data_IF_352458928081
#
_entry.id   IF_352458928081
#
_cell.length_a   1.000
_cell.length_b   1.000
_cell.length_c   1.000
_cell.angle_alpha   90.00
_cell.angle_beta   90.00
_cell.angle_gamma   90.00
#
_symmetry.space_group_name_H-M   'P 1'
#
loop_
_entity.id
_entity.type
_entity.pdbx_description
1 polymer ?
#
# COMPACT_ATOMS: atom_id res chain seq x y z
N UNK A 1 39.21 83.55 -8.25
CA UNK A 1 37.91 83.04 -8.13
C UNK A 1 37.86 81.63 -8.21
N UNK A 2 38.06 80.97 -7.45
CA UNK A 2 38.14 79.60 -7.75
C UNK A 2 37.05 78.81 -8.22
N UNK A 3 36.77 77.91 -8.90
CA UNK A 3 36.21 77.30 -9.90
C UNK A 3 35.01 76.39 -8.84
N UNK A 4 34.20 75.83 -9.15
CA UNK A 4 33.38 74.52 -8.83
C UNK A 4 33.35 73.14 -9.14
N UNK A 5 33.68 72.53 -8.69
CA UNK A 5 34.26 70.87 -8.71
C UNK A 5 32.53 69.70 -8.92
N UNK A 6 32.64 69.49 -10.05
CA UNK A 6 30.86 68.58 -10.21
C UNK A 6 31.69 67.31 -10.29
N UNK A 7 31.07 66.05 -9.42
CA UNK A 7 31.42 65.15 -8.94
C UNK A 7 30.65 64.04 -10.04
N UNK A 8 31.42 63.62 -10.71
CA UNK A 8 30.72 62.53 -11.84
C UNK A 8 31.53 61.13 -10.99
N UNK A 9 29.93 60.36 -10.93
CA UNK A 9 30.35 58.94 -10.40
C UNK A 9 30.18 58.01 -11.61
N UNK A 10 31.24 57.33 -11.37
CA UNK A 10 31.72 56.51 -12.30
C UNK A 10 30.57 54.89 -11.96
N UNK A 11 30.17 54.44 -12.56
CA UNK A 11 29.45 52.96 -11.90
C UNK A 11 30.31 51.66 -12.75
N UNK A 12 30.95 51.07 -11.96
CA UNK A 12 31.61 49.90 -12.07
C UNK A 12 30.70 48.46 -13.00
N UNK A 13 30.78 48.20 -13.74
CA UNK A 13 29.61 46.91 -13.69
C UNK A 13 30.77 45.82 -13.74
N UNK A 14 30.52 44.91 -12.69
CA UNK A 14 31.70 43.63 -12.30
C UNK A 14 30.74 42.59 -13.28
N UNK A 15 30.88 42.06 -14.06
CA UNK A 15 30.90 40.86 -14.88
C UNK A 15 31.63 39.69 -13.99
N UNK A 16 29.98 39.34 -13.32
CA UNK A 16 30.11 37.61 -12.85
C UNK A 16 29.97 36.90 -13.91
N UNK A 17 31.10 36.00 -14.38
CA UNK A 17 30.86 35.22 -15.22
C UNK A 17 30.20 33.45 -14.07
N UNK A 18 29.10 33.17 -14.63
CA UNK A 18 28.77 32.24 -14.22
C UNK A 18 29.04 30.94 -14.36
N UNK A 19 30.16 30.19 -13.98
CA UNK A 19 30.11 28.92 -14.48
C UNK A 19 29.23 28.08 -14.17
N UNK A 20 28.10 27.64 -15.37
CA UNK A 20 27.52 26.66 -15.62
C UNK A 20 27.89 25.36 -15.08
N UNK A 21 27.67 24.78 -14.18
CA UNK A 21 27.76 23.64 -13.91
C UNK A 21 26.92 22.96 -14.59
N UNK A 22 27.29 22.08 -15.38
CA UNK A 22 26.08 21.16 -16.12
C UNK A 22 25.57 20.29 -14.79
N UNK A 23 24.24 20.07 -14.68
CA UNK A 23 23.81 18.93 -13.89
C UNK A 23 23.13 18.23 -14.86
N UNK A 24 24.70 16.66 -14.66
CA UNK A 24 23.94 16.01 -15.28
C UNK A 24 22.47 15.22 -14.84
N UNK A 25 21.65 15.44 -15.46
CA UNK A 25 20.54 15.22 -15.18
C UNK A 25 20.46 13.75 -14.81
N UNK A 26 20.80 12.45 -14.17
CA UNK A 26 20.65 11.26 -14.36
C UNK A 26 19.64 10.74 -15.15
N UNK A 27 19.43 10.23 -16.19
CA UNK A 27 18.51 9.63 -17.31
C UNK A 27 17.26 9.26 -16.05
N UNK A 28 16.13 9.52 -16.85
CA UNK A 28 15.08 8.87 -15.69
C UNK A 28 15.02 7.91 -15.67
N UNK A 29 14.85 7.10 -14.07
CA UNK A 29 14.81 5.74 -13.27
C UNK A 29 14.08 4.90 -15.01
N UNK A 30 14.75 4.14 -15.12
CA UNK A 30 14.28 3.20 -16.27
C UNK A 30 13.17 2.47 -15.94
N UNK A 31 11.42 3.16 -16.16
CA UNK A 31 10.15 2.79 -16.20
C UNK A 31 10.33 1.06 -16.32
N UNK A 32 9.97 0.22 -15.40
CA UNK A 32 9.83 -1.00 -15.18
C UNK A 32 8.59 -1.62 -15.61
N UNK A 33 8.41 -1.97 -17.09
CA UNK A 33 7.22 -2.11 -17.97
C UNK A 33 6.60 -3.44 -17.49
N UNK A 34 7.48 -4.09 -16.76
CA UNK A 34 6.91 -5.80 -16.00
C UNK A 34 6.79 -5.93 -14.71
N UNK A 35 6.62 -4.94 -14.24
CA UNK A 35 6.66 -4.84 -12.31
C UNK A 35 5.94 -6.22 -12.00
N UNK A 36 7.03 -7.01 -11.00
CA UNK A 36 6.19 -8.11 -10.40
C UNK A 36 5.95 -7.36 -8.97
N UNK A 37 4.63 -8.18 -8.24
CA UNK A 37 4.66 -7.64 -6.58
C UNK A 37 4.08 -8.66 -5.87
N UNK A 38 5.20 -9.03 -4.74
CA UNK A 38 4.85 -9.99 -3.66
C UNK A 38 3.46 -9.61 -2.78
N UNK A 39 2.73 -10.62 -2.59
CA UNK A 39 1.86 -10.55 -1.95
C UNK A 39 1.86 -11.74 -0.52
N UNK A 40 2.22 -10.91 0.39
CA UNK A 40 2.18 -11.88 1.39
C UNK A 40 0.71 -12.88 1.97
N UNK A 41 1.44 -14.39 2.10
CA UNK A 41 0.40 -15.25 2.52
C UNK A 41 0.08 -15.20 3.97
N UNK A 42 -0.38 -15.97 4.19
CA UNK A 42 -1.41 -16.14 6.00
C UNK A 42 -1.89 -17.50 6.08
N UNK A 43 -1.89 -17.85 7.81
CA UNK A 43 -2.19 -19.41 7.66
C UNK A 43 -3.63 -19.05 7.90
N UNK A 44 -3.64 -20.49 7.10
CA UNK A 44 -5.70 -20.82 7.16
C UNK A 44 -6.02 -20.80 8.72
N UNK A 45 -6.86 -21.26 8.90
CA UNK A 45 -7.96 -21.17 9.96
C UNK A 45 -9.38 -21.97 9.52
N UNK A 46 -9.93 -22.43 10.33
CA UNK A 46 -11.38 -22.99 10.08
C UNK A 46 -11.75 -24.06 9.06
N UNK A 47 -12.01 -23.65 7.83
CA UNK A 47 -12.53 -24.68 6.54
C UNK A 47 -11.79 -24.48 6.03
N UNK A 48 -10.74 -23.39 5.85
CA UNK A 48 -9.70 -23.16 4.92
C UNK A 48 -8.92 -24.20 4.97
N UNK A 49 -8.39 -25.06 6.41
CA UNK A 49 -7.16 -25.58 6.49
C UNK A 49 -7.42 -27.41 5.90
N UNK A 50 -8.21 -27.24 5.28
CA UNK A 50 -8.95 -28.56 4.40
C UNK A 50 -7.80 -28.40 3.03
N UNK A 51 -7.54 -27.09 2.54
CA UNK A 51 -6.78 -27.27 1.40
C UNK A 51 -5.18 -26.57 0.96
N UNK A 52 -4.91 -26.22 2.68
CA UNK A 52 -3.46 -25.84 2.97
C UNK A 52 -3.01 -25.36 4.49
N UNK A 53 -2.22 -24.95 4.47
CA UNK A 53 -1.62 -25.02 5.61
C UNK A 53 -1.64 -23.08 6.04
N UNK A 54 -1.66 -22.68 4.68
CA UNK A 54 -1.99 -20.68 4.19
C UNK A 54 -2.33 -20.55 2.94
N UNK A 55 -2.95 -19.43 2.74
CA UNK A 55 -3.29 -18.89 1.53
C UNK A 55 -3.22 -17.52 1.34
N UNK A 56 -4.12 -17.05 -0.11
CA UNK A 56 -3.91 -15.73 -0.23
C UNK A 56 -5.00 -16.08 -1.09
N UNK A 57 -6.06 -15.23 -0.86
CA UNK A 57 -7.41 -14.84 -1.29
C UNK A 57 -7.18 -14.28 -2.75
N UNK A 58 -7.51 -14.42 -3.67
CA UNK A 58 -7.72 -14.77 -5.24
C UNK A 58 -7.64 -12.70 -5.63
N UNK A 59 -9.03 -12.29 -4.85
CA UNK A 59 -8.60 -10.98 -5.23
C UNK A 59 -7.72 -10.07 -5.01
N UNK A 60 -6.78 -10.89 -4.67
CA UNK A 60 -5.65 -9.50 -3.95
C UNK A 60 -4.87 -9.87 -5.53
N UNK A 61 -4.79 -11.14 -5.97
CA UNK A 61 -3.44 -11.35 -7.15
C UNK A 61 -4.31 -10.80 -8.41
N UNK A 62 -5.81 -10.66 -8.38
CA UNK A 62 -6.70 -10.39 -9.57
C UNK A 62 -6.35 -8.61 -9.85
N UNK A 63 -6.38 -7.73 -8.51
CA UNK A 63 -6.26 -6.90 -7.95
C UNK A 63 -4.89 -6.42 -8.80
N UNK A 64 -3.79 -6.66 -8.73
CA UNK A 64 -2.06 -6.53 -8.90
C UNK A 64 -2.36 -7.16 -10.54
N UNK A 65 -2.79 -7.73 -10.85
CA UNK A 65 -3.03 -7.86 -12.08
C UNK A 65 -3.74 -7.21 -13.04
N UNK A 66 -5.45 -6.94 -12.54
CA UNK A 66 -5.78 -6.03 -12.87
C UNK A 66 -5.41 -4.66 -13.50
N UNK A 67 -3.80 -4.26 -12.75
CA UNK A 67 -3.42 -2.85 -12.60
C UNK A 67 -2.16 -3.33 -13.65
N UNK A 68 -1.84 -4.27 -14.25
CA UNK A 68 -0.61 -4.78 -15.25
C UNK A 68 0.52 -5.23 -14.30
N UNK A 69 0.67 -5.61 -13.10
CA UNK A 69 1.21 -6.29 -12.56
C UNK A 69 1.55 -7.81 -12.81
N UNK A 70 2.76 -8.84 -12.27
CA UNK A 70 2.51 -9.94 -12.42
C UNK A 70 2.41 -9.61 -11.11
N UNK A 71 2.01 -11.91 -10.47
CA UNK A 71 1.97 -11.77 -8.70
C UNK A 71 3.00 -12.48 -8.44
N UNK A 72 3.36 -12.78 -7.19
CA UNK A 72 4.42 -13.65 -6.88
C UNK A 72 4.12 -13.78 -5.62
N UNK A 73 3.31 -14.82 -5.28
CA UNK A 73 2.80 -15.30 -3.42
C UNK A 73 4.35 -15.62 -2.91
N UNK A 74 4.33 -14.81 -1.75
CA UNK A 74 5.07 -14.80 -0.62
C UNK A 74 4.61 -15.80 0.50
N UNK A 75 5.65 -16.58 0.40
CA UNK A 75 4.73 -17.77 1.92
C UNK A 75 5.31 -17.64 2.82
N UNK A 76 4.57 -17.46 4.07
CA UNK A 76 5.11 -16.74 5.19
C UNK A 76 6.15 -17.56 5.97
N UNK A 77 6.16 -18.68 5.54
CA UNK A 77 6.89 -19.85 6.16
C UNK A 77 8.41 -19.95 5.31
N UNK A 78 8.73 -19.54 4.69
CA UNK A 78 10.27 -19.60 3.70
C UNK A 78 10.76 -19.34 4.81
N UNK A 79 12.25 -20.17 4.55
CA UNK A 79 13.42 -19.02 5.40
C UNK A 79 13.67 -18.23 5.30
N UNK A 80 14.49 -17.24 6.25
CA UNK A 80 14.25 -15.94 6.43
C UNK A 80 15.40 -15.20 4.81
N UNK A 81 15.94 -16.16 3.98
CA UNK A 81 17.45 -16.22 3.38
C UNK A 81 16.43 -15.92 2.09
N UNK A 82 15.34 -16.70 1.73
CA UNK A 82 14.77 -16.84 1.00
C UNK A 82 13.52 -15.70 0.39
N UNK A 83 13.23 -15.79 1.23
CA UNK A 83 12.09 -13.87 2.33
C UNK A 83 13.14 -12.98 1.43
N UNK A 84 14.42 -12.53 1.75
CA UNK A 84 15.50 -11.43 1.57
C UNK A 84 15.30 -12.06 -0.45
N UNK A 85 15.69 -12.78 -0.35
CA UNK A 85 15.80 -12.94 -2.34
C UNK A 85 14.75 -12.77 -2.42
N UNK A 86 13.46 -12.91 -2.45
CA UNK A 86 12.35 -12.47 -3.18
C UNK A 86 11.59 -10.78 -3.02
N UNK A 87 12.06 -10.56 -1.72
CA UNK A 87 12.34 -9.28 -1.37
C UNK A 87 12.80 -8.42 -2.65
N UNK A 88 14.00 -8.86 -3.03
CA UNK A 88 15.11 -8.11 -4.12
C UNK A 88 14.87 -8.45 -4.93
N UNK A 89 13.96 -9.64 -5.42
CA UNK A 89 12.90 -9.57 -7.10
C UNK A 89 11.95 -9.09 -7.47
N UNK A 90 11.30 -8.93 -6.32
CA UNK A 90 10.08 -8.11 -6.30
C UNK A 90 10.24 -6.96 -6.58
N UNK A 91 8.99 -6.13 -7.44
CA UNK A 91 9.13 -4.40 -7.34
C UNK A 91 8.11 -4.01 -6.06
N UNK A 92 7.57 -4.74 -5.85
CA UNK A 92 6.85 -4.22 -4.47
C UNK A 92 6.04 -4.92 -3.81
N UNK A 93 5.19 -4.74 -3.39
CA UNK A 93 4.84 -5.79 -1.39
C UNK A 93 3.31 -4.87 -1.59
N UNK A 94 2.72 -6.01 -1.52
CA UNK A 94 0.85 -6.33 -0.81
C UNK A 94 1.24 -6.92 0.32
N UNK A 95 0.31 -6.40 1.28
CA UNK A 95 0.14 -6.80 2.76
C UNK A 95 -1.77 -7.03 2.88
N UNK A 96 -1.89 -8.29 2.61
CA UNK A 96 -3.57 -8.35 2.35
C UNK A 96 -4.11 -8.21 3.54
N UNK A 97 -5.75 -8.26 3.39
CA UNK A 97 -6.42 -8.54 5.03
C UNK A 97 -6.36 -9.81 4.83
N UNK A 98 -6.80 -9.69 6.38
CA UNK A 98 -6.44 -10.83 7.31
C UNK A 98 -7.02 -11.04 8.53
N UNK A 99 -6.65 -11.62 9.45
CA UNK A 99 -6.40 -11.88 11.53
C UNK A 99 -5.88 -13.19 11.55
N UNK A 100 -5.05 -12.72 11.35
CA UNK A 100 -3.63 -13.60 11.90
C UNK A 100 -3.40 -12.88 13.56
N UNK A 101 -3.21 -13.78 14.51
CA UNK A 101 -2.42 -12.99 15.93
C UNK A 101 -1.12 -12.92 15.58
N UNK A 102 -0.83 -11.62 15.95
CA UNK A 102 0.37 -11.26 16.23
C UNK A 102 1.27 -11.51 17.28
N UNK A 103 2.47 -11.78 17.06
CA UNK A 103 3.03 -12.31 18.37
C UNK A 103 4.62 -13.26 18.00
N UNK A 104 5.28 -14.03 19.30
CA UNK A 104 6.38 -14.96 18.65
C UNK A 104 5.58 -15.28 17.71
N UNK A 105 5.54 -15.30 16.57
CA UNK A 105 5.43 -16.75 15.28
C UNK A 105 5.89 -16.48 13.89
N UNK A 106 5.75 -17.57 13.57
CA UNK A 106 6.45 -17.40 12.10
C UNK A 106 6.10 -16.29 11.12
N UNK A 107 5.29 -16.41 10.95
CA UNK A 107 4.09 -15.13 10.42
C UNK A 107 4.21 -13.67 10.63
N UNK A 108 4.41 -13.64 11.86
CA UNK A 108 5.08 -12.17 12.31
C UNK A 108 6.02 -11.82 12.29
N UNK A 109 6.95 -12.87 12.52
CA UNK A 109 8.78 -12.52 12.16
C UNK A 109 8.58 -11.98 10.50
N UNK A 110 8.23 -13.13 10.00
CA UNK A 110 8.05 -12.74 8.13
C UNK A 110 7.86 -11.38 7.72
N UNK A 111 6.64 -11.11 8.22
CA UNK A 111 5.92 -9.74 7.92
C UNK A 111 6.96 -8.56 8.59
N UNK A 112 7.86 -8.75 9.87
CA UNK A 112 8.71 -7.22 9.92
C UNK A 112 10.12 -7.38 9.43
N UNK A 113 10.15 -8.69 9.16
CA UNK A 113 11.56 -8.90 8.26
C UNK A 113 11.01 -8.13 6.42
N UNK A 114 10.27 -8.16 6.42
CA UNK A 114 9.75 -7.87 4.61
C UNK A 114 9.59 -6.23 4.96
N UNK A 115 8.74 -5.60 6.38
CA UNK A 115 8.71 -4.35 6.64
C UNK A 115 9.97 -3.32 6.81
N UNK A 116 11.19 -4.24 7.90
CA UNK A 116 12.37 -3.89 8.05
C UNK A 116 13.54 -3.64 6.46
N UNK A 117 13.06 -4.78 5.80
CA UNK A 117 13.57 -4.78 4.47
C UNK A 117 13.55 -3.33 3.51
N UNK A 118 11.76 -3.26 3.38
CA UNK A 118 11.19 -2.42 2.43
C UNK A 118 11.77 -0.96 3.57
N UNK A 119 11.82 -0.53 4.37
CA UNK A 119 12.06 0.63 5.25
C UNK A 119 13.40 1.06 4.84
N UNK A 120 14.35 -0.20 4.84
CA UNK A 120 15.98 0.02 4.63
C UNK A 120 15.87 0.38 3.25
N UNK A 121 15.68 -0.27 2.26
CA UNK A 121 15.24 0.13 0.79
C UNK A 121 15.10 1.53 0.41
N UNK A 122 13.89 2.16 1.05
CA UNK A 122 13.61 3.14 0.52
C UNK A 122 14.74 4.48 1.54
N UNK A 123 15.31 3.88 2.75
CA UNK A 123 16.30 5.09 3.61
C UNK A 123 17.22 4.82 2.65
N UNK A 124 17.89 3.84 1.71
CA UNK A 124 18.47 3.92 0.80
C UNK A 124 18.78 4.70 -0.08
N UNK A 125 17.92 4.91 -0.43
CA UNK A 125 17.08 5.51 -2.10
C UNK A 125 16.75 4.64 -2.74
N UNK A 126 16.66 3.46 -2.35
CA UNK A 126 16.04 2.30 -3.27
C UNK A 126 14.34 1.95 -2.90
N UNK A 127 13.45 3.12 -4.17
CA UNK A 127 12.33 3.20 -4.49
C UNK A 127 11.06 1.88 -4.17
N UNK A 128 11.16 1.54 -2.67
CA UNK A 128 10.00 -0.40 -2.77
C UNK A 128 8.79 0.49 -2.49
N UNK A 129 7.77 0.24 -3.02
CA UNK A 129 6.20 0.67 -2.67
C UNK A 129 5.74 -0.86 -1.62
N UNK A 130 5.10 -0.33 -0.67
CA UNK A 130 4.49 -1.28 0.06
C UNK A 130 3.03 -0.98 -0.01
N UNK A 131 1.98 -1.28 0.11
CA UNK A 131 0.88 -1.50 0.11
C UNK A 131 -0.22 -2.55 1.12
N UNK A 132 -0.80 -1.66 1.66
CA UNK A 132 -1.80 -2.76 3.23
C UNK A 132 -2.72 -2.49 3.28
N UNK A 133 -3.89 -3.56 2.92
CA UNK A 133 -5.43 -3.37 3.03
C UNK A 133 -5.75 -4.20 4.26
N UNK A 134 -6.59 -3.36 5.23
CA UNK A 134 -7.50 -3.97 5.98
C UNK A 134 -6.79 -4.52 7.32
N UNK A 135 -6.38 -5.90 7.60
CA UNK A 135 -5.25 -6.22 8.74
C UNK A 135 -3.84 -5.75 7.75
N UNK A 136 -3.29 -5.82 6.77
CA UNK A 136 -1.99 -5.45 5.92
C UNK A 136 -1.87 -3.55 6.70
N UNK A 137 -2.98 -2.62 6.78
CA UNK A 137 -3.20 -1.46 7.33
C UNK A 137 -2.38 -1.78 9.00
N UNK A 138 -3.28 -2.37 9.56
CA UNK A 138 -3.37 -2.63 11.03
C UNK A 138 -1.74 -3.02 11.64
N UNK A 139 -1.39 -4.07 10.90
CA UNK A 139 -0.01 -4.37 10.89
C UNK A 139 1.47 -3.18 10.41
N UNK A 140 1.13 -3.14 9.27
CA UNK A 140 2.04 -1.26 9.35
C UNK A 140 1.72 -0.67 10.23
N UNK A 141 0.70 -0.02 10.61
CA UNK A 141 0.45 0.58 11.88
C UNK A 141 0.87 0.12 13.29
N UNK A 142 1.04 -1.14 13.89
CA UNK A 142 1.30 -1.52 14.98
C UNK A 142 2.99 -1.58 14.60
N UNK A 143 3.32 -2.25 13.62
CA UNK A 143 4.82 -2.53 12.88
C UNK A 143 5.31 -0.73 13.10
N UNK A 144 4.90 0.55 12.76
CA UNK A 144 5.79 1.59 13.06
C UNK A 144 5.25 2.33 14.55
N UNK A 145 4.66 2.03 15.08
CA UNK A 145 4.22 2.27 16.37
C UNK A 145 4.63 1.81 17.31
N UNK A 146 5.62 0.20 17.10
CA UNK A 146 6.10 -0.74 18.06
C UNK A 146 5.28 -1.48 19.13
N UNK A 147 3.78 -1.14 18.57
CA UNK A 147 2.96 -1.78 19.76
C UNK A 147 1.68 -2.59 19.06
N UNK A 148 1.30 -4.07 19.70
CA UNK A 148 0.29 -4.65 19.19
C UNK A 148 -0.59 -4.39 19.71
N UNK A 149 -1.16 -3.68 20.32
CA UNK A 149 -2.42 -3.40 21.19
C UNK A 149 -2.87 -2.48 21.12
N UNK A 150 -2.10 -1.46 19.61
CA UNK A 150 -2.48 -0.33 19.05
C UNK A 150 -4.07 0.16 19.18
N UNK A 151 -4.87 -0.98 18.79
CA UNK A 151 -6.02 -1.01 17.96
C UNK A 151 -7.50 -1.06 18.76
N UNK A 152 -8.32 -0.37 18.35
CA UNK A 152 -9.59 -0.24 18.97
C UNK A 152 -10.68 -0.90 18.59
N UNK A 153 -11.60 -1.54 19.37
CA UNK A 153 -12.90 -1.98 18.70
C UNK A 153 -13.77 -1.30 17.79
N UNK A 154 -14.19 -1.66 16.70
CA UNK A 154 -15.26 -0.76 15.60
C UNK A 154 -16.51 -1.84 15.39
N UNK A 155 -17.86 -1.38 14.87
CA UNK A 155 -18.37 -2.54 14.63
C UNK A 155 -18.41 -1.44 12.71
N UNK A 156 -17.03 -2.06 12.05
CA UNK A 156 -17.32 -1.69 10.63
C UNK A 156 -16.95 -3.37 9.75
N UNK A 157 -17.35 -4.39 10.29
CA UNK A 157 -17.91 -5.38 9.48
C UNK A 157 -18.77 -5.15 8.82
N UNK A 158 -18.59 -5.75 7.22
CA UNK A 158 -19.44 -5.73 6.51
C UNK A 158 -20.77 -4.35 6.14
N UNK A 159 -19.74 -3.47 5.92
CA UNK A 159 -19.96 -2.05 6.03
C UNK A 159 -19.30 -1.47 4.77
N UNK A 160 -19.79 -0.96 4.05
CA UNK A 160 -19.64 -0.20 2.76
C UNK A 160 -19.71 1.67 3.09
N UNK A 161 -18.69 2.35 2.93
CA UNK A 161 -18.53 3.77 3.30
C UNK A 161 -17.83 4.73 2.47
N UNK A 162 -18.34 6.04 2.28
CA UNK A 162 -17.41 6.81 1.37
C UNK A 162 -16.27 6.99 2.23
N UNK A 163 -15.24 7.91 1.65
CA UNK A 163 -14.04 8.83 2.81
C UNK A 163 -14.47 9.97 2.86
N UNK A 164 -13.91 10.24 4.23
CA UNK A 164 -14.17 11.38 5.13
C UNK A 164 -12.32 12.14 4.52
N UNK A 165 -12.20 13.05 3.35
CA UNK A 165 -10.79 12.96 3.45
C UNK A 165 -10.45 14.02 4.58
N UNK A 166 -9.25 13.88 4.52
CA UNK A 166 -8.22 15.01 5.05
C UNK A 166 -7.82 15.87 4.27
N UNK A 167 -7.38 17.16 4.50
CA UNK A 167 -6.03 17.87 3.84
C UNK A 167 -5.42 17.59 3.15
N UNK A 168 -4.44 16.39 3.71
CA UNK A 168 -3.42 15.74 3.08
C UNK A 168 -3.50 14.86 2.16
N UNK A 169 -5.19 14.24 1.84
CA UNK A 169 -5.44 13.73 0.80
C UNK A 169 -4.90 14.27 -0.65
N UNK A 170 -5.38 15.57 -0.74
CA UNK A 170 -5.38 16.47 -2.18
C UNK A 170 -3.54 16.57 -2.86
N UNK A 171 -2.76 16.00 -1.73
CA UNK A 171 -1.51 16.59 -2.36
C UNK A 171 -0.49 15.29 -2.09
N UNK A 172 -1.27 14.13 -1.65
CA UNK A 172 -0.86 12.93 -1.46
C UNK A 172 -0.26 12.16 -2.79
N UNK A 173 0.56 11.05 -2.35
CA UNK A 173 1.10 10.24 -3.21
C UNK A 173 -0.19 9.31 -3.72
N UNK A 174 -0.71 8.58 -2.77
CA UNK A 174 -2.12 7.71 -3.12
C UNK A 174 -3.49 8.53 -4.32
N UNK A 175 -3.56 9.64 -3.70
CA UNK A 175 -4.76 10.24 -4.32
C UNK A 175 -4.33 11.69 -4.69
N UNK A 176 -3.61 12.50 -4.92
CA UNK A 176 -2.79 13.53 -5.70
C UNK A 176 -2.69 14.14 -7.25
N UNK A 177 -2.73 12.36 -8.09
CA UNK A 177 -2.51 12.31 -9.45
C UNK A 177 -4.63 11.45 -9.82
N UNK A 178 -5.40 11.60 -8.63
CA UNK A 178 -6.62 11.34 -9.11
C UNK A 178 -7.37 11.87 -9.91
N UNK A 179 -8.51 11.67 -11.13
CA UNK A 179 -9.13 12.61 -11.15
C UNK A 179 -10.26 12.84 -10.67
N UNK A 180 -10.58 13.92 -10.72
CA UNK A 180 -11.58 14.85 -9.74
C UNK A 180 -12.71 13.96 -9.40
N UNK A 181 -13.49 13.35 -10.50
CA UNK A 181 -14.65 12.18 -10.58
C UNK A 181 -14.33 10.96 -9.70
N UNK A 182 -12.99 10.45 -9.98
CA UNK A 182 -12.56 9.82 -8.82
C UNK A 182 -12.44 10.32 -7.22
N UNK A 183 -12.35 11.22 -6.90
CA UNK A 183 -12.38 12.01 -5.63
C UNK A 183 -13.79 12.14 -5.00
N UNK A 184 -14.51 12.73 -6.06
CA UNK A 184 -15.89 13.29 -5.80
C UNK A 184 -16.75 11.65 -5.96
N UNK A 185 -16.21 10.38 -6.19
CA UNK A 185 -16.84 8.98 -6.01
C UNK A 185 -16.52 8.21 -4.45
N UNK A 186 -15.11 8.50 -4.39
CA UNK A 186 -14.53 8.27 -3.21
C UNK A 186 -15.48 8.91 -2.22
N UNK A 187 -15.43 10.23 -1.99
CA UNK A 187 -16.09 11.46 -0.74
C UNK A 187 -17.50 11.43 -0.66
N UNK A 188 -18.22 11.04 -1.71
CA UNK A 188 -19.79 11.16 -1.47
C UNK A 188 -20.71 9.57 -1.70
N UNK A 189 -20.12 8.54 -2.16
CA UNK A 189 -20.77 7.32 -2.24
C UNK A 189 -20.29 6.15 -1.54
N UNK A 190 -21.07 5.45 -1.02
CA UNK A 190 -20.56 3.91 -0.17
C UNK A 190 -19.74 3.02 -1.23
N UNK A 191 -18.54 3.46 -1.28
CA UNK A 191 -18.11 2.66 -2.83
C UNK A 191 -16.75 1.42 -1.96
N UNK A 192 -15.97 2.41 -0.57
CA UNK A 192 -15.14 1.26 0.03
C UNK A 192 -15.76 -0.02 1.12
N UNK A 193 -15.34 -0.66 0.73
CA UNK A 193 -15.78 -1.56 1.87
C UNK A 193 -15.23 -2.41 3.28
N UNK A 194 -15.74 -2.13 4.11
CA UNK A 194 -15.32 -2.62 5.17
C UNK A 194 -15.63 -3.80 5.59
N UNK A 195 -14.56 -4.78 6.20
CA UNK A 195 -14.64 -5.71 6.87
C UNK A 195 -14.04 -6.18 8.37
N UNK A 196 -14.29 -4.97 9.28
CA UNK A 196 -12.97 -5.40 10.21
C UNK A 196 -13.86 -4.82 11.90
N UNK A 197 -13.19 -5.56 12.74
CA UNK A 197 -13.53 -5.67 14.18
C UNK A 197 -12.72 -4.82 14.48
N UNK A 198 -11.72 -4.10 14.17
CA UNK A 198 -10.33 -3.49 14.76
C UNK A 198 -10.04 -2.29 13.71
N UNK A 199 -9.88 -1.24 14.61
CA UNK A 199 -9.38 0.17 13.66
C UNK A 199 -8.29 0.82 14.50
N UNK A 200 -7.75 1.79 13.83
CA UNK A 200 -6.81 2.81 14.53
C UNK A 200 -7.47 3.58 14.62
N UNK A 201 -7.74 4.71 16.19
CA UNK A 201 -8.22 5.63 16.48
C UNK A 201 -7.31 6.56 15.82
N UNK A 202 -7.66 8.06 15.87
CA UNK A 202 -7.19 9.12 15.59
C UNK A 202 -6.56 9.27 16.85
N UNK A 203 -6.93 9.60 18.23
CA UNK A 203 -6.08 9.71 19.20
C UNK A 203 -5.34 8.79 19.39
N UNK A 204 -5.34 7.31 19.11
CA UNK A 204 -4.29 6.18 19.59
C UNK A 204 -2.90 6.80 18.40
N UNK A 205 -3.27 7.08 17.19
CA UNK A 205 -2.65 7.66 16.30
C UNK A 205 -1.93 8.90 16.81
N UNK A 206 -2.44 9.82 17.42
CA UNK A 206 -1.87 11.14 17.78
C UNK A 206 -1.13 10.78 19.01
N UNK A 207 -1.22 9.84 19.59
CA UNK A 207 -0.26 9.46 20.75
C UNK A 207 0.75 8.80 20.83
N UNK A 208 1.04 8.14 19.69
CA UNK A 208 2.25 7.72 19.17
C UNK A 208 2.64 8.60 18.26
N UNK A 209 3.86 8.99 18.59
CA UNK A 209 5.35 9.78 18.28
C UNK A 209 5.88 9.58 16.84
N UNK A 210 6.12 7.69 16.74
CA UNK A 210 6.18 7.45 15.50
C UNK A 210 5.23 7.07 14.69
N UNK A 211 4.08 7.28 14.79
CA UNK A 211 3.21 6.86 13.90
C UNK A 211 3.05 8.42 13.62
N UNK A 212 2.74 9.56 13.91
CA UNK A 212 2.38 10.76 14.13
C UNK A 212 3.89 11.38 12.91
N UNK A 213 5.24 10.94 13.07
CA UNK A 213 6.28 11.42 12.71
C UNK A 213 6.42 10.54 11.01
N UNK A 214 5.82 9.32 10.96
CA UNK A 214 5.77 8.11 9.85
C UNK A 214 4.85 8.43 8.42
N UNK A 215 3.97 8.53 9.74
CA UNK A 215 2.55 9.23 8.19
C UNK A 215 1.71 10.43 8.04
N UNK A 216 1.04 10.38 6.99
CA UNK A 216 0.12 11.45 6.96
C UNK A 216 -1.04 11.00 6.86
N UNK A 217 -2.47 11.02 7.55
CA UNK A 217 -3.90 10.36 7.77
C UNK A 217 -4.31 10.76 6.25
N UNK A 218 -4.90 10.16 5.34
CA UNK A 218 -5.33 11.02 4.27
C UNK A 218 -6.96 10.97 4.47
N UNK A 219 -7.32 9.96 5.20
CA UNK A 219 -9.12 9.89 5.31
C UNK A 219 -9.31 9.02 6.63
N UNK A 220 -10.60 9.44 7.58
CA UNK A 220 -11.14 8.71 8.33
C UNK A 220 -12.58 7.96 8.24
N UNK A 221 -12.93 7.25 9.07
CA UNK A 221 -14.45 6.61 8.65
C UNK A 221 -14.74 6.93 10.58
N UNK A 222 -16.27 6.46 10.38
CA UNK A 222 -17.05 7.16 11.66
C UNK A 222 -17.86 5.05 11.27
N UNK A 223 -17.47 4.24 12.35
CA UNK A 223 -18.37 3.21 12.65
C UNK A 223 -20.01 3.54 12.92
N UNK A 224 -20.52 1.79 12.99
CA UNK A 224 -21.74 1.79 12.98
C UNK A 224 -22.57 2.56 14.65
N UNK A 225 -21.35 2.99 15.89
CA UNK A 225 -21.79 3.07 16.88
C UNK A 225 -21.03 4.67 17.26
N UNK A 226 -20.68 5.55 16.34
CA UNK A 226 -20.31 6.36 15.98
C UNK A 226 -18.62 6.91 16.38
N UNK A 227 -18.24 5.79 16.54
CA UNK A 227 -16.65 5.96 16.54
C UNK A 227 -15.56 6.27 15.54
N UNK A 228 -14.81 7.06 15.45
CA UNK A 228 -13.67 7.62 14.33
C UNK A 228 -12.54 6.54 14.30
N UNK A 229 -12.13 6.60 12.81
CA UNK A 229 -11.01 5.80 13.14
C UNK A 229 -10.35 6.16 11.76
N UNK A 230 -9.05 6.14 11.94
CA UNK A 230 -8.62 6.44 10.25
C UNK A 230 -8.46 5.16 9.26
N UNK A 231 -9.20 5.30 7.82
CA UNK A 231 -9.35 5.06 6.79
C UNK A 231 -7.90 4.69 5.59
N UNK A 232 -7.58 5.45 5.73
CA UNK A 232 -6.24 5.32 4.64
C UNK A 232 -5.20 6.44 5.18
N UNK A 233 -4.13 6.10 5.16
CA UNK A 233 -2.55 6.54 5.10
C UNK A 233 -1.75 6.40 4.41
N UNK A 234 -0.85 7.23 4.38
CA UNK A 234 0.13 7.19 3.77
C UNK A 234 1.51 7.10 4.31
N UNK A 235 2.90 7.19 4.21
CA UNK A 235 4.45 7.42 4.73
C UNK A 235 4.66 8.38 4.53
N UNK A 236 5.44 9.47 4.94
CA UNK A 236 5.55 11.12 4.55
C UNK A 236 6.78 10.65 3.43
N UNK A 237 7.62 10.60 3.94
CA UNK A 237 9.27 10.42 3.25
C UNK A 237 9.09 8.40 2.40
N UNK A 238 8.63 8.08 2.28
CA UNK A 238 8.71 6.35 1.12
C UNK A 238 7.64 6.27 1.18
N UNK A 239 7.06 5.13 -0.42
CA UNK A 239 6.03 4.87 -0.97
C UNK A 239 5.65 3.20 -0.16
N UNK A 240 5.11 3.79 0.95
CA UNK A 240 4.50 2.80 1.78
C UNK A 240 2.93 3.98 2.09
N UNK A 241 1.85 2.71 1.40
CA UNK A 241 0.80 3.29 1.54
C UNK A 241 -1.00 2.32 2.22
N UNK A 242 -1.67 2.65 3.12
CA UNK A 242 -2.21 1.38 3.80
C UNK A 242 -3.68 2.42 3.49
N UNK A 243 -5.21 1.20 3.40
CA UNK A 243 -6.42 1.16 3.25
C UNK A 243 -6.82 0.24 4.40
N UNK A 244 -7.34 0.96 5.37
CA UNK A 244 -8.39 -0.07 6.39
C UNK A 244 -9.46 -0.72 5.67
N UNK A 245 -9.78 -0.13 4.65
CA UNK A 245 -11.05 -0.64 3.45
C UNK A 245 -10.41 -1.78 2.47
N UNK A 246 -11.27 -2.63 2.13
CA UNK A 246 -10.69 -3.67 1.05
C UNK A 246 -11.59 -3.04 -0.76
N UNK A 247 -9.96 -2.45 -1.40
CA UNK A 247 -10.35 -1.88 -3.09
C UNK A 247 -10.32 -2.94 -3.61
N UNK A 248 -10.13 -4.31 -3.23
CA UNK A 248 -9.85 -5.89 -4.25
C UNK A 248 -11.63 -6.37 -4.36
N UNK A 249 -12.56 -6.16 -2.91
CA UNK A 249 -13.15 -6.53 -2.78
C UNK A 249 -14.13 -6.12 -3.77
N UNK A 250 -14.91 -4.45 -4.50
CA UNK A 250 -15.65 -4.51 -5.21
C UNK A 250 -15.48 -4.89 -6.91
N UNK A 251 -14.14 -5.03 -7.14
CA UNK A 251 -13.98 -5.97 -8.58
C UNK A 251 -13.66 -7.11 -8.73
N UNK A 252 -13.90 -8.27 -7.27
CA UNK A 252 -13.20 -9.39 -7.63
C UNK A 252 -14.35 -10.17 -6.73
N UNK A 253 -15.03 -10.25 -5.34
CA UNK A 253 -15.52 -10.93 -4.77
C UNK A 253 -17.65 -10.73 -5.15
N UNK A 254 -17.90 -11.47 -4.56
CA UNK A 254 -19.34 -11.74 -5.07
C UNK A 254 -20.26 -12.29 -4.07
N UNK A 255 -19.64 -12.56 -2.76
CA UNK A 255 -20.38 -13.27 -1.43
C UNK A 255 -21.88 -12.25 -1.84
N UNK A 256 -22.99 -13.25 -1.71
CA UNK A 256 -24.54 -12.10 -1.32
C UNK A 256 -24.55 -11.75 0.22
N UNK A 257 -23.67 -12.62 0.99
CA UNK A 257 -23.80 -12.02 2.44
C UNK A 257 -23.10 -10.64 2.26
N UNK A 258 -22.52 -10.07 1.90
CA UNK A 258 -21.63 -9.14 2.04
C UNK A 258 -22.03 -7.89 1.56
N UNK A 259 -22.33 -6.93 1.77
CA UNK A 259 -22.73 -5.48 1.26
C UNK A 259 -22.10 -4.50 0.22
N UNK A 260 -21.16 -5.66 -0.90
CA UNK A 260 -20.38 -4.98 -1.53
C UNK A 260 -20.81 -4.16 -2.59
N UNK A 261 -20.33 -3.33 -2.72
CA UNK A 261 -20.89 -2.12 -3.68
C UNK A 261 -20.12 -2.33 -4.99
N UNK A 262 -20.96 -3.26 -5.82
CA UNK A 262 -20.66 -3.41 -7.65
C UNK A 262 -20.53 -2.35 -8.24
N UNK A 263 -21.28 -0.88 -7.95
CA UNK A 263 -21.43 0.18 -9.14
C UNK A 263 -20.51 0.27 -10.19
N UNK A 264 -20.75 0.64 -11.21
CA UNK A 264 -19.38 0.97 -12.20
C UNK A 264 -18.44 2.29 -11.50
N UNK A 265 -18.89 2.90 -10.45
CA UNK A 265 -18.60 3.91 -10.29
C UNK A 265 -17.50 3.36 -8.83
N UNK A 266 -17.80 2.21 -7.88
CA UNK A 266 -17.11 1.40 -7.13
C UNK A 266 -15.93 1.38 -7.84
N UNK A 267 -16.60 0.07 -8.59
CA UNK A 267 -15.13 -0.57 -9.95
C UNK A 267 -14.27 0.59 -10.58
N UNK A 268 -14.74 2.04 -11.05
CA UNK A 268 -13.45 2.80 -10.95
C UNK A 268 -12.68 3.55 -10.41
N UNK A 269 -13.48 3.94 -8.97
CA UNK A 269 -12.62 3.89 -7.98
C UNK A 269 -11.11 2.89 -7.49
N UNK A 270 -11.67 1.73 -7.24
CA UNK A 270 -11.23 0.50 -6.89
C UNK A 270 -9.88 0.23 -7.63
N UNK A 271 -10.13 0.49 -9.46
CA UNK A 271 -9.32 0.46 -10.08
C UNK A 271 -8.34 1.44 -10.23
N UNK A 272 -8.72 2.56 -10.22
CA UNK A 272 -8.01 3.92 -9.96
C UNK A 272 -6.29 3.43 -8.89
N UNK A 273 -7.09 2.88 -7.46
CA UNK A 273 -6.22 2.68 -6.29
C UNK A 273 -4.92 1.59 -6.24
N UNK A 274 -5.45 0.26 -7.63
CA UNK A 274 -5.03 -1.07 -7.93
C UNK A 274 -3.42 -0.29 -8.86
N UNK A 275 -4.26 1.00 -10.08
CA UNK A 275 -3.21 1.74 -10.88
C UNK A 275 -2.13 2.43 -9.99
N UNK A 276 -2.63 3.36 -9.11
CA UNK A 276 -1.96 4.07 -8.24
C UNK A 276 -0.47 3.40 -7.61
N UNK A 277 -0.99 1.98 -7.51
CA UNK A 277 -0.13 1.21 -6.56
C UNK A 277 0.65 0.32 -7.42
N UNK A 278 0.53 -0.41 -8.67
CA UNK A 278 1.17 -0.59 -9.69
C UNK A 278 2.11 0.06 -10.25
N UNK A 279 1.47 1.64 -10.61
CA UNK A 279 2.55 2.77 -11.08
C UNK A 279 4.17 3.15 -10.52
N UNK A 280 3.54 2.71 -8.67
CA UNK A 280 4.60 3.42 -8.01
C UNK A 280 5.53 1.79 -8.45
N UNK A 281 5.48 0.80 -8.12
CA UNK A 281 5.99 -0.52 -8.06
C UNK A 281 6.80 -0.17 -9.54
N UNK A 282 6.69 0.33 -11.15
CA UNK A 282 7.76 0.64 -11.84
C UNK A 282 8.91 1.38 -11.44
N UNK A 283 9.16 1.97 -10.53
CA UNK A 283 10.19 2.86 -9.77
C UNK A 283 10.49 2.57 -9.48
N UNK A 284 11.51 1.16 -9.40
CA UNK A 284 12.59 0.45 -9.45
C UNK A 284 13.15 -0.89 -9.63
N UNK A 285 14.43 -1.20 -9.86
CA UNK A 285 15.28 -1.56 -10.57
C UNK A 285 15.42 -3.26 -10.61
N UNK A 286 14.38 -3.90 -9.29
CA UNK A 286 14.42 -5.10 -8.94
C UNK A 286 14.13 -6.05 -9.57
N UNK A 287 14.93 -6.90 -9.64
CA UNK A 287 14.56 -8.52 -11.07
C UNK A 287 15.14 -9.61 -10.58
N UNK A 288 14.05 -10.61 -11.07
CA UNK A 288 14.74 -11.98 -10.25
C UNK A 288 16.47 -12.31 -11.52
N UNK A 289 16.74 -13.09 -10.55
CA UNK A 289 17.91 -13.38 -11.41
C UNK A 289 18.38 -14.21 -12.63
N UNK A 290 17.06 -15.17 -12.98
CA UNK A 290 17.19 -15.04 -14.20
C UNK A 290 15.33 -15.42 -14.80
N UNK A 291 15.48 -15.21 -15.79
CA UNK A 291 14.03 -15.69 -16.51
C UNK A 291 13.37 -16.84 -15.65
N UNK A 292 13.96 -18.21 -15.81
CA UNK A 292 13.73 -19.33 -15.05
C UNK A 292 13.06 -18.92 -13.84
N UNK A 293 14.04 -18.07 -13.08
CA UNK A 293 14.20 -18.17 -11.19
C UNK A 293 12.40 -17.33 -11.66
N UNK A 294 11.95 -16.27 -12.09
CA UNK A 294 11.00 -15.62 -12.40
C UNK A 294 9.84 -16.28 -12.58
N UNK A 295 9.55 -16.97 -13.75
CA UNK A 295 8.70 -17.96 -13.59
C UNK A 295 8.39 -19.11 -13.20
N UNK A 296 9.27 -19.70 -11.99
CA UNK A 296 8.93 -20.48 -10.81
C UNK A 296 8.08 -19.73 -10.13
N UNK A 297 8.83 -18.45 -9.69
CA UNK A 297 7.83 -17.83 -8.38
C UNK A 297 6.71 -17.16 -8.78
N UNK A 298 6.26 -16.97 -10.22
CA UNK A 298 5.32 -16.48 -10.69
C UNK A 298 3.88 -17.16 -10.15
N UNK A 299 2.82 -16.92 -9.88
CA UNK A 299 0.94 -17.21 -9.22
C UNK A 299 1.09 -18.44 -9.75
N UNK A 300 1.49 -18.25 -11.63
CA UNK A 300 0.49 -18.90 -12.52
C UNK A 300 1.29 -20.34 -12.79
N UNK A 301 1.93 -20.73 -11.49
CA UNK A 301 2.37 -22.16 -11.32
C UNK A 301 1.30 -22.82 -10.28
N UNK A 302 0.26 -22.08 -10.19
CA UNK A 302 -0.57 -22.67 -8.80
C UNK A 302 -2.06 -22.37 -9.37
N UNK A 303 -3.19 -23.22 -8.98
CA UNK A 303 -4.38 -23.33 -8.91
C UNK A 303 -4.92 -23.10 -7.71
N UNK A 304 -5.72 -21.53 -7.91
CA UNK A 304 -7.13 -21.10 -6.74
C UNK A 304 -8.95 -22.28 -6.99
N UNK A 305 -8.61 -22.46 -5.45
CA UNK A 305 -9.60 -23.59 -4.86
C UNK A 305 -11.23 -22.98 -5.12
N UNK A 306 -12.08 -22.67 -5.53
CA UNK A 306 -13.66 -22.58 -4.99
C UNK A 306 -13.55 -22.51 -3.75
N UNK A 307 -13.78 -21.45 -2.61
CA UNK A 307 -14.28 -21.68 -1.47
C UNK A 307 -15.50 -21.05 -1.17
N UNK A 308 -16.01 -19.94 -1.48
CA UNK A 308 -17.20 -19.71 -1.08
C UNK A 308 -18.31 -20.51 -0.50
N UNK A 309 -18.45 -21.44 -0.76
CA UNK A 309 -18.98 -22.25 0.43
C UNK A 309 -18.61 -22.87 2.11
N UNK A 310 -17.39 -22.42 1.76
CA UNK A 310 -16.16 -23.01 3.10
C UNK A 310 -16.09 -21.33 3.76
N UNK A 311 -15.70 -20.38 3.52
CA UNK A 311 -15.84 -19.29 4.18
C UNK A 311 -16.70 -18.06 3.27
N UNK A 312 -17.62 -17.48 4.11
CA UNK A 312 -18.43 -16.21 3.55
C UNK A 312 -17.65 -15.32 3.33
N UNK A 313 -16.59 -14.77 2.95
CA UNK A 313 -15.82 -13.67 1.96
C UNK A 313 -15.04 -14.07 1.27
N UNK A 314 -14.62 -14.85 0.58
CA UNK A 314 -13.70 -14.94 -0.80
C UNK A 314 -14.27 -16.38 -1.70
N UNK A 315 -14.07 -15.72 -2.78
CA UNK A 315 -15.11 -16.74 -4.22
C UNK A 315 -14.03 -17.71 -4.24
N UNK A 316 -12.51 -17.52 -4.20
CA UNK A 316 -11.45 -18.14 -4.81
C UNK A 316 -10.53 -17.83 -4.14
N UNK A 317 -9.47 -18.79 -3.38
CA UNK A 317 -7.79 -18.63 -2.59
C UNK A 317 -7.17 -19.84 -3.22
N UNK A 318 -5.73 -19.29 -2.83
CA UNK A 318 -4.62 -19.71 -3.32
C UNK A 318 -4.39 -20.70 -2.14
N UNK A 319 -3.83 -21.76 -2.24
CA UNK A 319 -3.45 -22.76 -0.85
C UNK A 319 -2.22 -23.27 -1.14
N UNK A 320 -0.69 -23.10 0.23
CA UNK A 320 0.18 -23.95 0.22
C UNK A 320 0.10 -25.08 1.31
#
# INVERSE_FOLDING_TARGET
MRPTTVLTATLAVALLATAAWGATTAPPPQTNLRPTIGILSQPTFGTLANWGKQYIAASYIKYVEGAGAQAVPIRYDLPAEEITELFRSVNGLLLPGGGVELGDNKYTQTLFQLLDLAVAANKAGDFFPVHGTCFGFQEIAMYVANDLNLLINTDSENLTLPLEFTHAAASSAMFGDAPAEIMDILAKQPVTMNNHHYSLSPAGFAASSNLTAFFNVLSTNVDRNGIEFISTMEAKDMPITATQWHPEKPLYEWDPVEVINHSSDAVKAMQFTAQAFVSNSRSNSHTFASQTAENKALIYNFNPVYTEQAVNSFDQCYFW
#
